data_IF_464431301716
#
_entry.id   IF_464431301716
#
_cell.length_a   1.000
_cell.length_b   1.000
_cell.length_c   1.000
_cell.angle_alpha   90.00
_cell.angle_beta   90.00
_cell.angle_gamma   90.00
#
_symmetry.space_group_name_H-M   'P 1'
#
loop_
_entity.id
_entity.type
_entity.pdbx_description
1 polymer ?
#
# COMPACT_ATOMS: atom_id res chain seq x y z
N UNK A 1 17.71 51.13 25.93
CA UNK A 1 17.65 51.14 26.87
C UNK A 1 16.51 49.82 27.59
N UNK A 2 16.91 48.90 28.33
CA UNK A 2 16.97 48.88 29.33
C UNK A 2 15.63 48.51 29.43
N UNK A 3 15.23 47.90 30.44
CA UNK A 3 15.52 46.46 31.36
C UNK A 3 14.25 45.70 31.95
N UNK A 4 14.71 44.50 31.80
CA UNK A 4 15.07 43.87 33.38
C UNK A 4 14.39 43.73 34.46
N UNK A 5 13.43 42.43 34.07
CA UNK A 5 13.21 41.76 36.03
C UNK A 5 12.61 40.66 36.09
N UNK A 6 12.96 39.88 36.77
CA UNK A 6 13.06 39.03 38.05
C UNK A 6 12.33 37.80 38.46
N UNK A 7 12.18 36.53 38.48
CA UNK A 7 12.51 36.02 39.44
C UNK A 7 10.86 36.17 40.28
N UNK A 8 11.03 34.65 40.58
CA UNK A 8 10.91 33.72 41.85
C UNK A 8 10.46 32.24 42.28
N UNK A 9 11.68 31.97 42.41
CA UNK A 9 11.50 30.38 42.82
C UNK A 9 10.21 30.26 43.92
N UNK A 10 10.04 28.91 44.51
CA UNK A 10 9.42 28.95 45.79
C UNK A 10 9.54 26.93 46.10
N UNK A 11 10.27 26.22 46.26
CA UNK A 11 10.61 25.06 46.79
C UNK A 11 9.71 25.08 48.24
N UNK A 12 8.70 23.91 48.38
CA UNK A 12 8.74 23.66 49.42
C UNK A 12 8.97 22.17 49.56
N UNK A 13 9.16 21.16 50.82
CA UNK A 13 9.89 20.52 51.27
C UNK A 13 8.85 19.16 51.40
N UNK A 14 9.78 17.84 52.01
CA UNK A 14 9.34 16.88 52.56
C UNK A 14 8.81 17.00 53.80
N UNK A 15 7.90 15.94 54.19
CA UNK A 15 7.45 15.73 55.94
C UNK A 15 7.63 14.03 55.50
N UNK A 16 8.26 13.15 55.85
CA UNK A 16 8.09 11.83 56.47
C UNK A 16 7.64 11.44 57.93
N UNK A 17 6.99 10.50 57.66
CA UNK A 17 6.43 9.99 59.12
C UNK A 17 6.39 8.16 59.22
N UNK A 18 7.39 7.94 59.84
CA UNK A 18 7.59 6.54 59.42
C UNK A 18 6.39 6.11 61.11
N UNK A 19 5.47 4.93 61.12
CA UNK A 19 5.19 4.68 62.12
C UNK A 19 5.01 2.85 61.60
N UNK A 20 6.04 1.80 62.68
CA UNK A 20 5.70 0.56 62.77
C UNK A 20 4.97 0.24 63.52
N UNK A 21 3.85 -1.25 63.57
CA UNK A 21 3.24 -1.65 64.54
C UNK A 21 2.98 -3.15 64.48
N UNK A 22 3.33 -3.88 64.95
CA UNK A 22 3.95 -5.32 64.81
C UNK A 22 2.55 -5.88 65.73
N UNK A 23 1.52 -6.65 64.79
CA UNK A 23 0.89 -7.94 65.44
C UNK A 23 0.24 -9.20 64.95
N UNK A 24 1.00 -9.92 65.59
CA UNK A 24 0.26 -11.40 65.19
C UNK A 24 -0.74 -11.55 65.23
N UNK A 25 -1.93 -12.61 64.34
CA UNK A 25 -3.07 -13.38 64.97
C UNK A 25 -3.67 -13.73 63.97
N UNK A 26 -3.45 -14.98 64.14
CA UNK A 26 -4.37 -16.05 63.19
C UNK A 26 -5.95 -16.12 62.92
N UNK A 27 -6.19 -16.12 61.88
CA UNK A 27 -7.87 -16.46 61.50
C UNK A 27 -7.47 -16.71 59.76
N UNK A 28 -8.26 -18.03 59.60
CA UNK A 28 -8.54 -18.59 58.32
C UNK A 28 -10.00 -17.91 57.88
N UNK A 29 -9.96 -16.70 56.64
CA UNK A 29 -11.33 -16.38 56.12
C UNK A 29 -11.25 -17.10 54.79
N UNK A 30 -12.46 -17.77 54.41
CA UNK A 30 -13.24 -18.45 53.11
C UNK A 30 -13.13 -17.30 52.18
N UNK A 31 -13.02 -17.60 50.66
CA UNK A 31 -12.77 -17.37 49.43
C UNK A 31 -13.80 -16.76 49.13
N UNK A 32 -13.87 -15.79 49.17
CA UNK A 32 -14.89 -14.93 48.53
C UNK A 32 -14.46 -14.14 47.47
N UNK A 33 -15.08 -14.48 46.02
CA UNK A 33 -14.39 -14.56 44.86
C UNK A 33 -15.15 -13.31 44.46
N UNK A 34 -14.24 -12.16 44.34
CA UNK A 34 -14.19 -10.76 43.77
C UNK A 34 -13.86 -11.04 42.50
N UNK A 35 -14.54 -10.92 41.13
CA UNK A 35 -14.28 -10.74 40.06
C UNK A 35 -13.79 -9.43 39.54
N UNK A 36 -12.15 -9.48 40.04
CA UNK A 36 -11.71 -8.24 39.70
C UNK A 36 -11.12 -8.42 38.16
N UNK A 37 -12.12 -7.29 37.48
CA UNK A 37 -11.20 -6.98 36.21
C UNK A 37 -9.76 -6.23 35.71
N UNK A 38 -9.54 -7.02 36.27
CA UNK A 38 -7.52 -6.31 36.19
C UNK A 38 -7.20 -7.10 35.02
N UNK A 39 -6.92 -6.01 34.10
CA UNK A 39 -6.16 -6.33 32.65
C UNK A 39 -4.57 -6.34 33.37
N UNK A 40 -4.18 -7.60 33.66
CA UNK A 40 -2.51 -7.80 34.23
C UNK A 40 -2.03 -7.83 32.51
N UNK A 41 -0.91 -7.43 32.23
CA UNK A 41 -0.02 -7.41 31.11
C UNK A 41 0.12 -8.30 30.55
N UNK A 42 -0.01 -8.77 29.24
CA UNK A 42 0.30 -9.94 28.32
C UNK A 42 1.69 -10.09 28.69
N UNK A 43 2.64 -11.11 29.36
CA UNK A 43 3.53 -11.30 29.91
C UNK A 43 4.34 -12.14 28.29
N UNK A 44 5.43 -11.37 27.50
CA UNK A 44 5.47 -12.72 26.46
C UNK A 44 6.48 -13.37 26.80
N UNK A 45 6.39 -14.76 26.54
CA UNK A 45 6.99 -16.21 26.14
C UNK A 45 8.33 -16.13 25.92
N UNK A 46 8.71 -15.19 25.45
CA UNK A 46 9.85 -15.01 24.74
C UNK A 46 10.37 -13.44 25.25
N UNK A 47 11.77 -13.78 25.24
CA UNK A 47 12.74 -12.60 25.35
C UNK A 47 12.46 -11.25 23.90
N UNK A 48 12.73 -10.21 24.67
CA UNK A 48 12.33 -9.13 23.64
C UNK A 48 12.97 -8.95 22.54
N UNK A 49 12.27 -8.60 21.14
CA UNK A 49 13.09 -8.77 20.03
C UNK A 49 14.56 -8.43 19.72
N UNK A 50 14.46 -7.00 20.98
CA UNK A 50 15.81 -5.84 20.20
C UNK A 50 16.70 -6.60 21.21
N UNK A 51 16.15 -7.46 22.08
CA UNK A 51 17.45 -8.24 23.08
C UNK A 51 18.43 -8.91 21.78
N UNK A 52 17.45 -9.92 20.97
CA UNK A 52 17.63 -10.52 19.94
C UNK A 52 18.48 -10.10 18.81
N UNK A 53 18.08 -8.88 18.64
CA UNK A 53 18.52 -8.13 17.61
C UNK A 53 19.94 -8.27 16.93
N UNK A 54 20.56 -8.44 15.63
CA UNK A 54 21.87 -8.49 14.94
C UNK A 54 22.72 -9.63 15.62
N UNK A 55 21.88 -10.63 16.01
CA UNK A 55 22.66 -12.24 16.29
C UNK A 55 22.20 -12.82 15.13
N UNK A 56 23.27 -12.43 14.12
CA UNK A 56 23.36 -13.20 12.64
C UNK A 56 23.24 -14.18 12.83
N UNK A 57 23.23 -15.41 13.32
CA UNK A 57 23.10 -16.86 13.31
C UNK A 57 22.28 -17.63 12.79
N UNK A 58 21.90 -18.26 12.29
CA UNK A 58 20.73 -18.93 11.78
C UNK A 58 19.54 -19.05 13.36
N UNK A 59 19.99 -19.76 14.18
CA UNK A 59 19.59 -19.50 15.58
C UNK A 59 18.87 -18.46 15.80
N UNK A 60 20.33 -17.07 16.38
CA UNK A 60 19.95 -15.82 16.56
C UNK A 60 18.58 -15.06 15.58
N UNK A 61 18.62 -15.41 14.26
CA UNK A 61 17.53 -14.85 13.67
C UNK A 61 16.52 -15.39 13.70
N UNK A 62 16.08 -16.89 13.58
CA UNK A 62 15.24 -17.34 14.04
C UNK A 62 14.25 -17.23 15.58
N UNK A 63 15.26 -17.20 16.67
CA UNK A 63 14.95 -16.24 17.66
C UNK A 63 14.54 -14.96 18.01
N UNK A 64 14.99 -14.05 17.12
CA UNK A 64 14.42 -13.05 16.88
C UNK A 64 13.18 -12.70 15.77
N UNK A 65 12.85 -13.60 14.70
CA UNK A 65 11.63 -13.44 14.13
C UNK A 65 10.53 -13.62 14.86
N UNK A 66 10.78 -14.88 16.17
CA UNK A 66 9.60 -15.75 16.44
C UNK A 66 9.58 -14.48 17.61
N UNK A 67 10.12 -13.92 18.78
CA UNK A 67 10.18 -12.81 19.31
C UNK A 67 9.78 -11.59 18.73
N UNK A 68 9.57 -11.42 17.17
CA UNK A 68 9.19 -10.21 16.44
C UNK A 68 7.87 -10.54 16.50
N UNK A 69 7.67 -11.35 16.15
CA UNK A 69 5.90 -11.52 15.21
C UNK A 69 5.00 -12.08 16.72
N UNK A 70 5.72 -12.21 18.27
CA UNK A 70 5.01 -11.96 18.83
C UNK A 70 4.44 -10.86 19.59
N UNK A 71 5.51 -9.95 19.38
CA UNK A 71 5.62 -8.45 19.94
C UNK A 71 4.25 -7.88 18.78
N UNK A 72 4.72 -8.15 17.51
CA UNK A 72 3.83 -7.04 16.58
C UNK A 72 3.22 -7.66 15.46
N UNK A 73 2.99 -8.53 15.37
CA UNK A 73 1.72 -9.64 14.37
C UNK A 73 0.30 -9.67 15.06
N UNK A 74 -0.28 -9.38 14.41
CA UNK A 74 -1.49 -8.75 14.32
C UNK A 74 -2.38 -10.19 15.08
N UNK A 75 -1.59 -11.11 14.51
CA UNK A 75 -2.58 -12.60 14.79
C UNK A 75 -2.00 -13.43 15.48
N UNK A 76 -0.39 -12.98 16.77
CA UNK A 76 -0.12 -13.54 16.73
C UNK A 76 0.23 -14.71 17.76
N UNK A 77 -1.43 -14.71 18.39
CA UNK A 77 -1.84 -15.58 19.14
C UNK A 77 -2.43 -17.42 18.55
N UNK A 78 -2.74 -16.74 17.75
CA UNK A 78 -2.84 -17.78 16.25
C UNK A 78 -1.41 -18.82 15.46
N UNK A 79 -0.66 -18.48 15.92
CA UNK A 79 1.24 -18.77 15.53
C UNK A 79 0.98 -20.25 15.94
N UNK A 80 1.18 -21.04 14.99
CA UNK A 80 0.98 -22.11 15.16
C UNK A 80 2.68 -22.80 16.37
N UNK A 81 2.92 -24.05 17.07
CA UNK A 81 4.14 -24.35 17.66
C UNK A 81 4.69 -24.85 16.22
N UNK A 82 6.24 -23.70 16.46
CA UNK A 82 7.09 -24.89 14.82
C UNK A 82 8.54 -24.62 15.31
N UNK A 83 8.82 -25.98 15.21
CA UNK A 83 10.57 -26.43 15.33
C UNK A 83 11.19 -25.67 14.75
N UNK A 84 11.72 -24.29 15.04
CA UNK A 84 12.65 -24.11 14.36
C UNK A 84 13.93 -24.87 13.52
N UNK A 85 14.29 -25.93 14.21
CA UNK A 85 15.53 -26.60 13.62
C UNK A 85 15.20 -27.18 12.70
N UNK A 86 14.01 -27.50 12.15
CA UNK A 86 13.69 -28.07 11.17
C UNK A 86 14.07 -27.01 9.68
N UNK A 87 14.39 -26.32 9.91
CA UNK A 87 14.10 -24.87 8.55
C UNK A 87 15.85 -24.69 8.64
N UNK A 88 16.06 -25.03 7.36
CA UNK A 88 17.99 -24.53 7.21
C UNK A 88 17.48 -23.08 6.39
N UNK A 89 16.06 -22.41 6.14
CA UNK A 89 15.90 -21.09 5.79
C UNK A 89 14.81 -19.93 6.32
N UNK A 90 15.76 -18.87 7.09
CA UNK A 90 14.93 -18.28 7.18
C UNK A 90 13.78 -17.32 6.86
N UNK A 91 13.83 -17.47 5.58
CA UNK A 91 12.47 -17.02 4.59
C UNK A 91 11.34 -18.20 5.09
N UNK A 92 11.78 -19.56 4.42
CA UNK A 92 10.87 -20.66 4.96
C UNK A 92 10.15 -20.64 6.26
N UNK A 93 11.22 -20.15 7.24
CA UNK A 93 10.72 -20.21 8.50
C UNK A 93 9.73 -19.29 9.30
N UNK A 94 10.05 -17.91 8.55
CA UNK A 94 9.30 -16.55 8.42
C UNK A 94 7.65 -17.01 7.96
N UNK A 95 7.99 -17.27 7.17
CA UNK A 95 6.28 -17.91 5.97
C UNK A 95 5.69 -18.89 6.88
N UNK A 96 6.03 -19.79 7.73
CA UNK A 96 6.09 -21.28 8.44
C UNK A 96 5.09 -20.62 9.50
N UNK A 97 5.21 -19.18 10.34
CA UNK A 97 4.46 -18.73 11.13
C UNK A 97 3.45 -17.83 10.78
N UNK A 98 3.13 -17.63 9.67
CA UNK A 98 2.32 -17.19 9.23
C UNK A 98 1.14 -17.44 9.19
N UNK A 99 -0.53 -16.76 9.86
CA UNK A 99 -1.54 -17.28 9.76
C UNK A 99 -2.34 -17.49 8.58
N UNK A 100 -2.46 -18.76 7.94
CA UNK A 100 -2.93 -18.67 6.62
C UNK A 100 -4.53 -19.59 6.79
N UNK A 101 -5.09 -19.22 8.50
CA UNK A 101 -6.61 -20.21 8.72
C UNK A 101 -7.16 -18.95 7.57
N UNK A 102 -8.60 -19.22 6.95
CA UNK A 102 -9.58 -18.57 6.54
C UNK A 102 -9.69 -17.46 7.30
N UNK A 103 -10.35 -16.33 6.77
CA UNK A 103 -10.71 -15.21 7.20
C UNK A 103 -12.62 -15.38 7.23
N UNK A 104 -13.31 -14.41 7.50
CA UNK A 104 -15.23 -14.73 7.17
C UNK A 104 -15.26 -14.79 5.77
N UNK A 105 -14.56 -14.23 5.02
CA UNK A 105 -14.58 -14.17 3.47
C UNK A 105 -14.19 -15.66 2.87
N UNK A 106 -13.39 -16.59 3.85
CA UNK A 106 -12.77 -17.78 3.00
C UNK A 106 -11.38 -17.33 2.74
N UNK A 107 -11.11 -16.30 2.47
CA UNK A 107 -9.60 -15.99 2.42
C UNK A 107 -8.45 -16.62 3.21
N UNK A 108 -6.87 -16.66 3.01
CA UNK A 108 -6.35 -16.35 4.21
C UNK A 108 -5.85 -15.65 4.78
N UNK A 109 -6.54 -15.30 6.25
CA UNK A 109 -5.54 -14.22 7.24
C UNK A 109 -4.82 -13.27 6.93
N UNK A 110 -3.39 -14.04 6.38
CA UNK A 110 -2.53 -13.38 6.15
C UNK A 110 -1.88 -13.98 4.70
N UNK A 111 -1.80 -12.93 3.96
CA UNK A 111 -1.37 -12.91 2.26
C UNK A 111 -0.37 -12.01 1.77
N UNK A 112 0.09 -11.05 3.46
CA UNK A 112 0.84 -10.06 2.80
C UNK A 112 2.28 -9.81 3.88
N UNK A 113 1.99 -10.55 4.57
CA UNK A 113 3.45 -10.52 5.20
C UNK A 113 4.53 -11.14 4.79
N UNK A 114 5.55 -10.45 4.52
CA UNK A 114 7.17 -10.80 3.55
C UNK A 114 8.47 -10.43 3.80
N UNK A 115 9.45 -10.89 3.50
CA UNK A 115 10.55 -10.48 3.98
C UNK A 115 11.49 -10.09 2.75
N UNK A 116 12.43 -9.33 2.26
CA UNK A 116 13.18 -9.17 1.35
C UNK A 116 14.53 -8.40 2.34
N UNK A 117 15.22 -8.36 1.32
CA UNK A 117 16.52 -7.62 1.24
C UNK A 117 16.76 -6.12 1.60
N UNK A 118 17.38 -5.80 2.83
CA UNK A 118 17.14 -3.96 3.15
C UNK A 118 17.63 -3.26 1.90
N UNK A 119 18.75 -3.53 0.92
CA UNK A 119 18.89 -3.05 -0.60
C UNK A 119 16.71 -2.78 -1.13
N UNK A 120 16.38 -3.80 -1.19
CA UNK A 120 15.21 -3.95 -1.95
C UNK A 120 14.16 -3.33 -2.01
N UNK A 121 14.10 -3.29 -0.38
CA UNK A 121 13.47 -2.62 0.72
C UNK A 121 13.54 -0.89 0.56
N UNK A 122 14.82 -0.33 0.40
CA UNK A 122 15.18 0.77 0.34
C UNK A 122 14.66 1.40 -1.09
N UNK A 123 15.07 0.35 -2.37
CA UNK A 123 14.39 0.57 -3.73
C UNK A 123 13.02 0.88 -3.99
N UNK A 124 12.47 -0.06 -3.20
CA UNK A 124 11.10 -0.44 -2.95
C UNK A 124 10.30 1.49 -2.74
N UNK A 125 10.86 1.55 -1.55
CA UNK A 125 10.30 2.85 -0.60
C UNK A 125 10.76 4.11 -1.14
N UNK A 126 11.66 4.00 -2.06
CA UNK A 126 11.79 5.45 -2.66
C UNK A 126 11.49 5.50 -4.74
N UNK A 127 10.85 4.32 -4.88
CA UNK A 127 9.83 4.21 -5.93
C UNK A 127 11.50 4.14 -6.96
N UNK A 128 12.54 3.81 -6.71
CA UNK A 128 13.90 3.60 -7.46
C UNK A 128 13.78 1.77 -7.63
N UNK A 129 13.72 1.42 -8.69
CA UNK A 129 13.52 0.27 -9.54
C UNK A 129 14.76 -0.51 -9.89
N UNK A 130 15.51 -1.59 -9.93
CA UNK A 130 16.63 -2.68 -10.71
C UNK A 130 15.78 -2.90 -11.90
N UNK A 131 15.40 -2.26 -13.40
CA UNK A 131 14.50 -2.83 -14.11
C UNK A 131 14.92 -2.51 -15.95
N UNK A 132 14.15 -3.07 -16.30
CA UNK A 132 13.73 -2.78 -17.82
C UNK A 132 12.21 -1.68 -17.88
N UNK A 133 11.96 -1.20 -16.75
CA UNK A 133 11.06 0.30 -16.76
C UNK A 133 10.10 -0.31 -17.45
N UNK A 134 9.35 -1.14 -17.34
CA UNK A 134 8.23 -1.90 -17.95
C UNK A 134 7.35 -2.52 -17.26
N UNK A 135 6.19 -2.48 -17.26
CA UNK A 135 4.73 -3.21 -16.50
C UNK A 135 4.36 -4.64 -17.84
N UNK A 136 4.13 -5.56 -16.86
CA UNK A 136 3.61 -6.71 -18.28
C UNK A 136 2.26 -7.12 -17.45
N UNK A 137 1.09 -7.80 -18.01
CA UNK A 137 -0.11 -8.45 -17.89
C UNK A 137 -0.15 -9.17 -18.43
N UNK A 138 -0.52 -10.30 -17.92
CA UNK A 138 -1.51 -11.51 -18.74
C UNK A 138 -2.81 -11.11 -19.38
N UNK A 139 -3.32 -11.24 -20.90
CA UNK A 139 -4.38 -10.51 -21.04
C UNK A 139 -5.50 -12.05 -21.70
N UNK A 140 -6.37 -11.55 -21.25
CA UNK A 140 -7.68 -12.93 -21.44
C UNK A 140 -7.21 -13.86 -22.44
N UNK A 141 -6.60 -13.56 -23.42
CA UNK A 141 -6.11 -14.37 -25.09
C UNK A 141 -4.62 -15.24 -24.23
N UNK A 142 -4.03 -15.28 -22.86
CA UNK A 142 -2.75 -15.72 -22.55
C UNK A 142 -1.50 -14.94 -22.73
N UNK A 143 -1.73 -13.41 -23.67
CA UNK A 143 -0.80 -13.21 -24.06
C UNK A 143 0.08 -11.84 -23.11
N UNK A 144 1.44 -11.54 -23.62
CA UNK A 144 1.92 -11.17 -22.46
C UNK A 144 2.38 -9.28 -23.05
N UNK A 145 1.37 -8.56 -22.30
CA UNK A 145 1.07 -7.72 -22.85
C UNK A 145 1.55 -6.03 -21.52
N UNK A 146 2.63 -5.09 -22.67
CA UNK A 146 2.60 -3.87 -21.86
C UNK A 146 1.48 -3.11 -21.04
N UNK A 147 1.93 -2.86 -20.08
CA UNK A 147 0.68 -2.30 -19.23
C UNK A 147 1.04 -0.73 -19.07
N UNK A 148 2.25 -0.57 -18.28
CA UNK A 148 2.97 0.94 -18.29
C UNK A 148 4.09 0.68 -18.51
N UNK A 149 4.82 1.91 -19.09
CA UNK A 149 6.60 2.35 -19.61
C UNK A 149 6.80 3.43 -18.43
N UNK A 150 7.38 3.09 -17.60
CA UNK A 150 8.59 4.46 -16.94
C UNK A 150 9.22 5.08 -17.98
N UNK A 151 8.99 6.56 -17.88
CA UNK A 151 9.78 7.34 -18.99
C UNK A 151 11.21 7.16 -18.34
N UNK A 152 12.05 7.73 -19.34
CA UNK A 152 13.60 7.56 -19.02
C UNK A 152 14.14 5.79 -18.50
N UNK A 153 13.40 5.45 -19.27
CA UNK A 153 14.06 3.67 -18.93
C UNK A 153 14.28 2.94 -20.44
N UNK A 154 14.91 1.75 -20.39
CA UNK A 154 15.49 1.22 -21.24
C UNK A 154 14.10 0.83 -22.19
N UNK A 155 12.95 -0.04 -21.79
CA UNK A 155 11.73 0.27 -22.34
C UNK A 155 11.38 1.41 -23.19
N UNK A 156 11.72 2.91 -22.25
CA UNK A 156 10.81 3.80 -23.81
C UNK A 156 12.14 3.76 -24.75
N UNK A 157 13.47 3.86 -24.15
CA UNK A 157 14.42 3.86 -24.92
C UNK A 157 14.18 3.08 -26.23
N UNK A 158 13.90 1.56 -26.19
CA UNK A 158 13.67 0.46 -26.89
C UNK A 158 12.43 1.06 -28.03
N UNK A 159 11.57 2.53 -27.55
CA UNK A 159 10.23 2.32 -28.22
C UNK A 159 8.94 1.65 -28.15
N UNK A 160 9.32 1.15 -26.78
CA UNK A 160 7.97 0.00 -26.23
C UNK A 160 6.99 1.07 -26.55
N UNK A 161 5.23 0.42 -25.87
CA UNK A 161 4.47 1.06 -25.74
C UNK A 161 3.25 0.82 -25.23
N UNK A 162 2.43 1.31 -24.46
CA UNK A 162 1.22 0.79 -23.82
C UNK A 162 0.56 -0.27 -25.10
N UNK A 163 0.13 -1.64 -24.20
CA UNK A 163 -0.67 -2.62 -25.21
C UNK A 163 0.28 -3.54 -26.85
N UNK A 164 1.61 -2.85 -25.84
CA UNK A 164 2.75 -4.15 -26.95
C UNK A 164 2.52 -5.37 -26.24
N UNK A 165 2.79 -6.19 -27.36
CA UNK A 165 2.89 -7.77 -26.94
C UNK A 165 4.35 -8.44 -26.91
N UNK A 166 4.77 -8.62 -25.82
CA UNK A 166 6.28 -9.87 -25.59
C UNK A 166 6.16 -10.99 -26.35
N UNK A 167 6.67 -11.07 -27.67
CA UNK A 167 6.12 -12.70 -28.18
C UNK A 167 6.69 -14.12 -27.69
N UNK A 168 8.53 -13.57 -27.46
CA UNK A 168 9.33 -14.58 -27.56
C UNK A 168 10.53 -13.87 -26.48
N UNK A 169 10.88 -14.89 -25.87
CA UNK A 169 12.70 -14.30 -25.55
C UNK A 169 13.27 -15.07 -25.98
N UNK A 170 14.14 -14.23 -26.66
CA UNK A 170 15.39 -14.56 -27.69
C UNK A 170 16.38 -15.34 -27.13
N UNK A 171 16.95 -14.39 -26.02
CA UNK A 171 18.70 -14.52 -25.33
C UNK A 171 18.00 -13.60 -24.28
N UNK A 172 19.22 -13.79 -23.04
CA UNK A 172 19.39 -13.03 -21.46
C UNK A 172 20.52 -13.99 -21.08
N UNK A 173 21.25 -12.89 -20.52
CA UNK A 173 22.42 -13.53 -19.81
C UNK A 173 22.31 -13.35 -18.23
N UNK A 174 20.75 -13.89 -17.68
CA UNK A 174 20.88 -14.11 -16.78
C UNK A 174 19.46 -15.08 -16.46
N UNK A 175 19.63 -16.15 -15.34
CA UNK A 175 18.48 -16.82 -15.16
C UNK A 175 16.92 -16.79 -15.14
N UNK A 176 16.54 -15.56 -14.77
CA UNK A 176 15.37 -15.04 -14.42
C UNK A 176 15.58 -14.07 -15.79
N UNK A 177 14.10 -14.07 -16.78
CA UNK A 177 14.28 -12.84 -17.52
C UNK A 177 13.69 -11.51 -17.00
N UNK A 178 13.16 -11.51 -15.82
CA UNK A 178 13.53 -10.39 -15.15
C UNK A 178 14.71 -10.08 -14.29
N UNK A 179 15.41 -8.72 -14.42
CA UNK A 179 16.28 -8.43 -14.55
C UNK A 179 16.94 -8.08 -13.41
N UNK A 180 17.88 -8.61 -12.27
CA UNK A 180 17.92 -9.00 -10.74
C UNK A 180 19.67 -8.45 -10.59
N UNK A 181 20.22 -7.68 -11.31
CA UNK A 181 21.49 -7.02 -11.32
C UNK A 181 21.86 -6.16 -12.53
N UNK A 182 22.44 -4.74 -12.30
CA UNK A 182 23.06 -3.78 -13.02
C UNK A 182 23.56 -4.90 -14.33
N UNK A 183 23.07 -4.08 -15.55
CA UNK A 183 23.75 -4.66 -16.83
C UNK A 183 23.29 -6.00 -17.05
N UNK A 184 21.96 -6.91 -16.48
CA UNK A 184 21.36 -8.17 -16.68
C UNK A 184 20.62 -7.60 -18.38
N UNK A 185 21.14 -8.73 -19.17
CA UNK A 185 20.08 -8.49 -20.64
C UNK A 185 19.23 -8.72 -21.11
N UNK A 186 18.18 -8.80 -21.80
CA UNK A 186 17.52 -9.75 -22.23
C UNK A 186 17.05 -9.05 -23.93
N UNK A 187 17.33 -10.08 -25.42
CA UNK A 187 16.87 -9.64 -26.45
C UNK A 187 15.18 -10.48 -26.28
N UNK A 188 14.57 -9.60 -27.21
CA UNK A 188 13.19 -10.14 -27.33
C UNK A 188 12.58 -9.91 -28.67
N UNK A 189 11.89 -10.59 -29.11
CA UNK A 189 10.25 -10.62 -30.00
C UNK A 189 9.39 -10.24 -29.63
N UNK A 190 8.83 -8.82 -29.97
CA UNK A 190 8.47 -7.92 -29.35
C UNK A 190 7.50 -7.11 -30.72
N UNK A 191 6.17 -6.77 -30.45
CA UNK A 191 5.08 -5.86 -31.43
C UNK A 191 4.61 -4.91 -30.62
N UNK A 192 4.30 -4.02 -31.58
CA UNK A 192 3.34 -2.52 -30.74
C UNK A 192 2.18 -2.72 -30.52
N UNK A 193 1.90 -3.75 -31.18
CA UNK A 193 -0.05 -3.92 -31.21
C UNK A 193 0.15 -5.74 -31.16
N UNK A 194 -1.32 -6.13 -31.28
CA UNK A 194 -1.22 -7.57 -31.41
C UNK A 194 -1.36 -7.73 -33.32
N UNK A 195 -1.56 -6.55 -33.69
CA UNK A 195 -1.90 -6.81 -35.44
C UNK A 195 -0.56 -6.44 -35.94
N UNK A 196 0.42 -5.79 -34.99
CA UNK A 196 1.93 -5.64 -35.84
C UNK A 196 2.58 -6.41 -36.34
N UNK A 197 3.54 -6.02 -37.08
CA UNK A 197 4.80 -6.99 -37.17
C UNK A 197 5.56 -7.09 -36.10
N UNK A 198 6.33 -8.20 -35.71
CA UNK A 198 6.90 -8.21 -34.58
C UNK A 198 8.59 -7.51 -34.82
N UNK A 199 9.35 -7.26 -34.02
CA UNK A 199 10.35 -6.46 -34.54
C UNK A 199 11.37 -7.09 -33.33
N UNK A 200 12.79 -7.26 -32.95
CA UNK A 200 13.58 -7.49 -32.10
C UNK A 200 13.56 -6.13 -31.51
N UNK A 201 14.07 -6.48 -30.03
CA UNK A 201 14.49 -5.84 -29.09
C UNK A 201 15.35 -6.10 -28.10
N UNK A 202 16.45 -5.56 -27.73
CA UNK A 202 17.24 -5.45 -26.34
C UNK A 202 16.97 -4.71 -25.15
N UNK A 203 16.75 -5.12 -24.13
CA UNK A 203 16.50 -4.14 -23.23
C UNK A 203 17.70 -4.72 -22.22
N UNK A 204 18.32 -3.58 -21.67
CA UNK A 204 19.39 -3.36 -20.39
C UNK A 204 19.11 -3.11 -19.55
N UNK A 205 19.32 -3.79 -18.60
CA UNK A 205 18.65 -3.41 -17.12
C UNK A 205 19.28 -2.26 -16.92
N UNK A 206 18.61 -0.82 -15.95
CA UNK A 206 19.41 -0.08 -15.27
C UNK A 206 18.63 0.06 -14.13
N UNK A 207 19.24 1.15 -13.27
CA UNK A 207 18.09 2.17 -12.45
C UNK A 207 17.81 2.72 -12.89
N UNK A 208 16.02 2.35 -12.79
CA UNK A 208 15.26 3.46 -12.84
C UNK A 208 14.10 4.00 -11.77
N UNK A 209 13.74 5.46 -11.87
CA UNK A 209 13.09 5.82 -11.00
C UNK A 209 11.70 6.10 -11.45
N UNK A 210 10.75 5.45 -10.78
CA UNK A 210 9.34 5.55 -11.11
C UNK A 210 8.55 7.06 -11.27
N UNK A 211 7.81 7.34 -11.76
CA UNK A 211 6.96 8.60 -12.21
C UNK A 211 5.57 8.42 -11.68
N UNK A 212 5.91 8.57 -9.98
CA UNK A 212 3.79 8.21 -9.25
C UNK A 212 2.80 9.06 -9.82
N UNK A 213 2.95 9.98 -10.45
CA UNK A 213 2.14 10.85 -11.25
C UNK A 213 2.63 10.47 -13.08
N UNK A 214 2.31 10.10 -13.38
CA UNK A 214 3.14 10.14 -15.08
C UNK A 214 2.45 11.31 -16.22
N UNK A 215 0.79 11.15 -15.22
CA UNK A 215 -0.48 12.10 -16.50
C UNK A 215 -1.41 12.73 -15.07
N UNK A 216 -1.22 14.11 -15.70
CA UNK A 216 -2.47 14.89 -15.32
C UNK A 216 -2.75 15.92 -16.57
N UNK A 217 -3.85 15.21 -16.77
CA UNK A 217 -4.77 16.02 -17.95
C UNK A 217 -6.16 16.44 -17.18
N UNK A 218 -6.71 17.46 -18.38
CA UNK A 218 -8.47 16.98 -18.14
C UNK A 218 -8.72 16.42 -19.46
N UNK A 219 -10.07 15.89 -19.50
CA UNK A 219 -10.98 14.93 -20.19
C UNK A 219 -12.39 15.78 -20.43
N UNK A 220 -12.92 15.95 -21.69
CA UNK A 220 -14.30 16.43 -22.17
C UNK A 220 -14.94 15.43 -21.96
N UNK A 221 -16.41 15.26 -21.36
CA UNK A 221 -17.19 14.37 -22.16
C UNK A 221 -17.99 14.51 -22.72
N UNK A 222 -18.71 13.01 -23.10
CA UNK A 222 -20.04 13.25 -24.73
C UNK A 222 -21.01 14.88 -24.18
N UNK A 223 -21.04 14.83 -23.29
CA UNK A 223 -22.03 15.94 -22.57
C UNK A 223 -21.34 17.22 -22.79
N UNK A 224 -19.97 17.58 -22.65
CA UNK A 224 -19.02 19.02 -22.97
C UNK A 224 -18.59 18.97 -21.53
N UNK A 225 -18.85 18.17 -20.41
CA UNK A 225 -18.32 18.79 -18.83
C UNK A 225 -16.71 18.32 -19.35
N UNK A 226 -16.38 19.47 -18.23
CA UNK A 226 -14.87 18.69 -17.94
C UNK A 226 -14.70 17.65 -16.97
N UNK A 227 -13.60 16.92 -16.93
CA UNK A 227 -12.92 16.22 -15.40
C UNK A 227 -11.52 15.88 -15.55
N UNK A 228 -11.24 16.34 -14.37
CA UNK A 228 -9.99 16.10 -14.11
C UNK A 228 -9.33 14.76 -14.20
N UNK A 229 -8.18 14.37 -14.58
CA UNK A 229 -7.57 12.92 -14.29
C UNK A 229 -5.81 13.21 -14.54
N UNK A 230 -6.38 11.84 -13.14
CA UNK A 230 -4.54 11.98 -12.35
C UNK A 230 -4.31 10.54 -12.33
N UNK A 231 -3.67 10.25 -13.42
CA UNK A 231 -2.65 8.63 -13.43
C UNK A 231 -2.03 8.63 -11.86
N UNK A 232 -2.23 7.78 -11.11
CA UNK A 232 -1.20 7.80 -10.19
C UNK A 232 -1.06 6.34 -9.13
N UNK A 233 0.78 5.79 -9.65
CA UNK A 233 0.85 4.98 -10.32
C UNK A 233 1.19 4.09 -8.57
N UNK A 234 1.67 4.92 -7.70
CA UNK A 234 2.44 4.70 -6.34
C UNK A 234 2.83 5.65 -5.39
N UNK A 235 2.65 5.13 -3.76
CA UNK A 235 2.50 5.92 -2.76
C UNK A 235 4.31 5.67 -2.10
N UNK A 236 5.10 5.82 -2.93
CA UNK A 236 6.44 5.59 -2.79
C UNK A 236 7.15 7.32 -2.34
N UNK A 237 7.72 7.46 -1.19
CA UNK A 237 8.92 8.87 -1.07
C UNK A 237 8.24 9.76 -2.36
N UNK A 238 8.09 10.67 -2.55
CA UNK A 238 8.21 11.93 -3.39
C UNK A 238 6.80 12.18 -3.85
N UNK A 239 6.37 11.36 -4.28
CA UNK A 239 4.49 10.92 -4.46
C UNK A 239 3.70 11.98 -4.22
N UNK A 240 3.65 12.60 -3.22
CA UNK A 240 2.91 13.77 -2.05
C UNK A 240 3.21 14.73 -3.04
N UNK A 241 4.73 15.19 -3.64
CA UNK A 241 5.17 16.37 -3.67
C UNK A 241 4.32 16.49 -5.43
N UNK A 242 4.36 15.35 -5.61
CA UNK A 242 3.61 15.09 -7.19
C UNK A 242 2.11 15.32 -7.37
N UNK A 243 1.62 14.69 -6.31
CA UNK A 243 0.14 14.66 -5.71
C UNK A 243 0.26 16.11 -5.96
N UNK A 244 0.09 17.08 -5.24
CA UNK A 244 0.28 18.17 -4.55
C UNK A 244 0.11 19.02 -5.73
N UNK A 245 1.02 18.99 -6.56
CA UNK A 245 1.29 19.58 -7.76
C UNK A 245 0.44 19.19 -9.19
N UNK A 246 -0.19 17.91 -8.92
CA UNK A 246 -0.96 17.89 -10.10
C UNK A 246 -2.68 18.19 -9.64
N UNK A 247 -2.91 18.12 -8.10
CA UNK A 247 -4.64 18.76 -7.22
C UNK A 247 -4.00 20.14 -7.60
N UNK A 248 -3.40 20.77 -7.80
CA UNK A 248 -3.07 22.16 -7.68
C UNK A 248 -3.15 22.79 -9.23
N UNK A 249 -2.68 21.82 -10.42
CA UNK A 249 -3.17 22.15 -11.68
C UNK A 249 -4.82 21.65 -11.85
N UNK A 250 -5.47 20.76 -11.79
CA UNK A 250 -7.24 20.60 -11.47
C UNK A 250 -7.92 21.70 -11.03
N UNK A 251 -7.00 22.18 -9.61
CA UNK A 251 -7.72 23.01 -8.85
C UNK A 251 -7.94 24.44 -9.70
N UNK A 252 -6.77 24.96 -10.22
CA UNK A 252 -6.74 25.89 -10.79
C UNK A 252 -7.74 25.88 -12.49
N UNK A 253 -8.12 24.82 -13.02
CA UNK A 253 -8.40 24.69 -14.28
C UNK A 253 -10.18 24.90 -13.77
N UNK A 254 -10.67 24.89 -12.66
CA UNK A 254 -11.76 25.25 -11.82
C UNK A 254 -13.02 23.43 -11.93
N UNK A 255 -12.18 22.39 -11.97
CA UNK A 255 -12.91 21.34 -12.72
C UNK A 255 -13.22 20.51 -11.54
N UNK A 256 -14.89 20.60 -11.34
CA UNK A 256 -15.58 20.08 -10.68
C UNK A 256 -15.79 18.49 -10.54
N UNK A 257 -15.21 17.82 -11.30
CA UNK A 257 -15.15 16.55 -11.62
C UNK A 257 -13.99 16.05 -11.28
N UNK A 258 -13.33 14.50 -10.69
CA UNK A 258 -12.37 14.15 -10.84
C UNK A 258 -11.93 12.44 -10.86
N UNK A 259 -11.15 11.94 -11.92
CA UNK A 259 -11.03 10.85 -12.29
C UNK A 259 -9.27 10.51 -11.86
N UNK A 260 -9.77 9.54 -10.48
CA UNK A 260 -7.73 9.32 -10.12
C UNK A 260 -8.19 8.03 -10.78
N UNK A 261 -6.93 7.42 -11.26
CA UNK A 261 -6.27 6.36 -11.76
C UNK A 261 -5.27 5.37 -11.03
N UNK A 262 -5.82 4.68 -9.90
CA UNK A 262 -5.07 3.81 -8.69
C UNK A 262 -5.25 1.93 -9.58
N UNK A 263 -5.88 1.94 -11.00
CA UNK A 263 -5.61 0.13 -11.53
C UNK A 263 -4.35 -0.10 -11.06
N UNK A 264 -2.85 0.33 -11.29
CA UNK A 264 -1.49 0.02 -11.17
C UNK A 264 -1.46 0.02 -9.63
N UNK A 265 -1.86 0.94 -8.69
CA UNK A 265 -1.21 1.46 -7.76
C UNK A 265 -1.49 0.20 -6.40
N UNK A 266 -0.43 -0.44 -5.96
CA UNK A 266 0.08 -1.49 -5.47
C UNK A 266 -0.24 -0.56 -3.69
N UNK A 267 -0.24 0.65 -3.43
CA UNK A 267 -0.26 1.51 -2.45
C UNK A 267 1.04 1.70 -2.27
N UNK A 268 1.03 1.87 -0.82
CA UNK A 268 2.78 2.23 -0.11
C UNK A 268 2.35 3.06 1.18
N UNK A 269 2.88 4.67 1.35
CA UNK A 269 2.75 5.09 2.19
C UNK A 269 1.54 5.55 2.51
N UNK A 270 0.89 5.60 4.16
CA UNK A 270 -0.32 6.23 4.37
C UNK A 270 -0.17 7.69 4.38
N UNK A 271 0.51 8.19 4.79
CA UNK A 271 0.71 9.21 4.74
C UNK A 271 0.59 10.24 3.48
N UNK A 272 0.96 9.70 1.92
CA UNK A 272 0.32 9.88 0.69
C UNK A 272 -1.17 10.02 0.53
N UNK A 273 -1.52 8.51 0.95
CA UNK A 273 -3.53 8.62 0.85
C UNK A 273 -3.89 9.06 1.69
N UNK A 274 -3.39 9.97 2.21
CA UNK A 274 -4.01 10.58 3.77
C UNK A 274 -3.77 12.50 2.95
N UNK A 275 -2.62 12.81 2.61
CA UNK A 275 -2.84 13.79 1.82
C UNK A 275 -3.69 14.25 0.37
N UNK A 276 -3.40 12.50 -0.23
CA UNK A 276 -4.59 12.20 -1.32
C UNK A 276 -6.09 13.00 -1.12
N UNK A 277 -6.66 12.09 -0.03
CA UNK A 277 -7.95 12.01 0.45
C UNK A 277 -8.38 13.48 0.84
N UNK A 278 -7.10 14.02 1.70
CA UNK A 278 -7.65 15.29 2.10
C UNK A 278 -7.86 16.49 1.26
N UNK A 279 -7.01 16.11 0.21
CA UNK A 279 -7.04 17.22 -1.09
C UNK A 279 -8.25 17.28 -2.17
N UNK A 280 -8.70 15.59 -2.04
CA UNK A 280 -9.98 15.87 -2.66
C UNK A 280 -11.30 16.08 -2.06
N UNK A 281 -11.07 16.47 -0.71
CA UNK A 281 -12.52 16.62 0.31
C UNK A 281 -12.48 17.81 0.42
N UNK A 282 -11.26 18.62 0.49
CA UNK A 282 -11.12 19.89 0.86
C UNK A 282 -11.45 19.91 2.46
N UNK A 283 -11.46 21.39 2.60
CA UNK A 283 -11.63 22.21 4.13
C UNK A 283 -12.81 21.17 4.81
N UNK A 284 -13.83 20.43 4.51
CA UNK A 284 -14.92 20.19 5.26
C UNK A 284 -14.38 18.64 6.23
N UNK A 285 -13.50 17.98 5.78
CA UNK A 285 -13.21 17.40 6.22
C UNK A 285 -11.85 17.42 7.16
N UNK A 286 -11.40 18.45 7.20
CA UNK A 286 -9.93 18.79 8.36
C UNK A 286 -10.31 18.32 9.83
N UNK A 287 -9.73 17.76 10.70
CA UNK A 287 -9.96 17.27 11.68
C UNK A 287 -10.72 16.05 11.65
N UNK A 288 -11.25 15.28 10.84
CA UNK A 288 -12.28 14.23 11.10
C UNK A 288 -10.96 12.72 10.82
N UNK A 289 -11.05 12.00 11.19
CA UNK A 289 -10.54 10.30 11.33
C UNK A 289 -10.60 10.10 9.39
N UNK A 290 -9.53 10.27 9.06
CA UNK A 290 -9.29 9.66 7.65
C UNK A 290 -9.15 8.15 7.81
N UNK A 291 -8.41 7.66 8.71
CA UNK A 291 -8.07 6.02 9.41
C UNK A 291 -7.87 5.89 10.81
N UNK A 292 -8.29 5.05 11.88
CA UNK A 292 -7.39 4.94 12.55
C UNK A 292 -7.00 3.30 12.85
N UNK A 293 -6.19 2.91 13.34
CA UNK A 293 -5.26 1.67 13.41
C UNK A 293 -5.67 1.16 14.60
N UNK A 294 -5.45 -0.44 14.23
CA UNK A 294 -5.86 -1.19 14.99
C UNK A 294 -4.85 -2.43 14.99
N UNK A 295 -3.71 -2.31 16.12
CA UNK A 295 -2.49 -3.06 16.10
C UNK A 295 -3.65 -4.62 17.04
N UNK A 296 -3.03 -5.72 17.51
CA UNK A 296 -2.80 -6.59 18.52
C UNK A 296 -3.16 -6.12 19.99
N UNK A 297 -3.60 -7.07 20.85
CA UNK A 297 -3.83 -6.34 21.86
C UNK A 297 -2.69 -6.09 22.80
N UNK A 298 -1.36 -6.73 22.68
CA UNK A 298 -0.20 -6.35 23.20
C UNK A 298 -0.12 -4.52 22.94
N UNK A 299 -0.78 -4.35 22.13
CA UNK A 299 -0.39 -2.73 21.52
C UNK A 299 -1.58 -1.87 21.69
N UNK A 300 -2.71 -2.26 22.81
CA UNK A 300 -4.48 -1.36 22.88
C UNK A 300 -3.65 0.55 22.98
N UNK A 301 -2.68 0.38 23.76
CA UNK A 301 -2.30 1.80 24.25
C UNK A 301 -2.22 2.54 22.73
N UNK A 302 -1.11 1.55 21.68
CA UNK A 302 -1.19 2.67 20.18
C UNK A 302 -2.06 2.85 19.42
N UNK A 303 -2.94 1.55 19.25
CA UNK A 303 -4.58 0.94 18.80
C UNK A 303 -5.10 2.39 19.21
N UNK A 304 -5.60 2.95 20.54
CA UNK A 304 -5.72 4.15 20.77
C UNK A 304 -5.09 5.68 20.85
N UNK A 305 -3.80 5.46 19.97
CA UNK A 305 -3.52 6.58 19.94
C UNK A 305 -2.90 7.03 18.58
N UNK A 306 -3.80 6.21 17.56
CA UNK A 306 -2.82 5.75 15.77
C UNK A 306 -4.32 6.10 15.37
N UNK A 307 -4.61 7.31 15.31
CA UNK A 307 -5.44 8.39 14.19
C UNK A 307 -4.94 8.88 13.17
N UNK A 308 -4.87 8.77 12.05
CA UNK A 308 -4.79 9.35 11.03
C UNK A 308 -6.03 10.67 10.52
N UNK A 309 -5.69 11.74 10.60
CA UNK A 309 -7.02 12.75 10.74
C UNK A 309 -6.44 13.32 9.43
N UNK A 310 -7.83 13.93 8.21
CA UNK A 310 -7.87 14.99 7.29
C UNK A 310 -7.08 15.80 7.56
N UNK A 311 -6.27 16.29 6.58
CA UNK A 311 -5.87 17.70 7.13
C UNK A 311 -5.84 18.91 5.87
N UNK A 312 -5.71 19.78 6.20
CA UNK A 312 -5.65 21.28 5.12
C UNK A 312 -4.22 21.20 4.79
N UNK A 313 -3.60 20.48 5.78
CA UNK A 313 -2.09 20.87 5.52
C UNK A 313 -0.95 19.35 5.52
N UNK A 314 -0.06 19.63 5.21
CA UNK A 314 1.43 18.98 4.72
C UNK A 314 1.66 18.17 6.16
N UNK A 315 1.09 16.81 6.08
CA UNK A 315 1.42 16.14 7.67
C UNK A 315 3.01 15.87 7.64
N UNK A 316 3.60 15.79 6.40
CA UNK A 316 4.78 14.69 6.62
C UNK A 316 5.48 15.85 5.29
N UNK A 317 6.33 16.10 5.44
CA UNK A 317 6.96 16.91 4.55
C UNK A 317 7.86 15.86 3.39
N UNK A 318 7.77 15.91 2.36
CA UNK A 318 8.80 15.59 1.08
C UNK A 318 9.82 17.13 0.80
N UNK A 319 10.30 16.52 -0.07
CA UNK A 319 11.83 17.85 -1.00
C UNK A 319 11.09 19.14 -1.69
N UNK A 320 9.65 19.27 -2.04
CA UNK A 320 9.03 20.47 -2.54
C UNK A 320 8.10 20.90 -1.61
N UNK A 321 7.34 20.59 -0.93
CA UNK A 321 6.23 20.92 -0.05
C UNK A 321 6.53 20.39 1.44
N UNK A 322 6.97 20.92 2.40
CA UNK A 322 7.14 21.17 3.69
C UNK A 322 6.30 20.48 4.33
N UNK A 323 6.60 20.19 5.33
CA UNK A 323 5.61 20.11 6.90
C UNK A 323 4.71 21.93 6.85
N UNK A 324 3.35 21.89 6.96
CA UNK A 324 2.81 22.76 7.52
C UNK A 324 2.52 23.61 6.55
N UNK A 325 2.45 23.14 4.97
CA UNK A 325 2.38 24.06 3.29
C UNK A 325 0.45 23.63 3.33
N UNK A 326 0.22 24.55 2.72
CA UNK A 326 -1.20 24.06 2.70
C UNK A 326 -1.12 23.18 1.55
N UNK A 327 -2.59 22.41 1.90
CA UNK A 327 -2.71 21.39 0.50
C UNK A 327 -4.06 22.27 0.48
N UNK A 328 -3.92 22.09 -1.51
CA UNK A 328 -5.16 21.87 -2.65
C UNK A 328 -6.09 21.45 -2.40
N UNK A 329 -7.45 21.97 -2.19
CA UNK A 329 -8.81 22.12 -1.61
C UNK A 329 -9.82 21.76 -2.72
N UNK A 330 -10.21 20.63 -3.41
CA UNK A 330 -11.00 20.22 -4.63
C UNK A 330 -12.52 20.68 -3.81
N UNK A 331 -12.57 20.61 -2.61
CA UNK A 331 -13.88 19.92 -2.22
C UNK A 331 -15.04 19.53 -2.70
N UNK A 332 -14.85 18.55 -3.31
CA UNK A 332 -15.74 17.53 -4.41
C UNK A 332 -16.28 16.19 -3.15
N UNK A 333 -17.59 16.23 -3.39
CA UNK A 333 -18.56 15.47 -3.06
C UNK A 333 -18.80 13.96 -3.73
N UNK A 334 -17.81 13.98 -4.82
CA UNK A 334 -17.71 13.12 -5.49
C UNK A 334 -16.44 12.65 -6.19
N UNK A 335 -15.98 11.65 -6.30
CA UNK A 335 -15.25 11.07 -7.14
C UNK A 335 -15.09 9.61 -7.50
N UNK A 336 -14.37 9.85 -8.78
CA UNK A 336 -14.20 8.71 -9.73
C UNK A 336 -12.90 8.07 -9.38
N UNK A 337 -12.70 6.60 -9.27
CA UNK A 337 -11.81 6.24 -8.89
C UNK A 337 -11.49 4.77 -10.14
N UNK A 338 -10.79 4.64 -10.82
CA UNK A 338 -10.31 3.88 -11.94
C UNK A 338 -9.60 2.22 -10.72
N UNK A 339 -9.99 1.32 -11.24
CA UNK A 339 -9.53 0.47 -10.37
C UNK A 339 -9.18 -0.83 -10.99
N UNK A 340 -8.61 -1.62 -10.53
CA UNK A 340 -8.25 -3.44 -10.74
C UNK A 340 -7.26 -3.92 -9.80
N UNK A 341 -7.36 -5.19 -10.10
CA UNK A 341 -7.13 -6.09 -8.65
C UNK A 341 -5.07 -6.02 -8.28
N UNK A 342 -4.51 -4.58 -8.89
CA UNK A 342 -3.59 -4.24 -8.69
C UNK A 342 -3.83 -3.03 -7.69
N UNK A 343 -4.63 -2.13 -7.32
CA UNK A 343 -5.46 -1.17 -6.61
C UNK A 343 -5.72 -1.69 -5.04
N UNK A 344 -4.51 -1.89 -4.39
CA UNK A 344 -4.17 -2.07 -3.43
C UNK A 344 -3.92 -1.45 -1.78
N UNK A 345 -4.38 -2.12 -0.41
CA UNK A 345 -3.48 -1.10 0.47
C UNK A 345 -4.22 0.18 0.67
N UNK A 346 -2.65 1.48 0.50
CA UNK A 346 -2.91 2.63 0.89
C UNK A 346 -4.04 3.48 0.08
N UNK A 347 -4.00 2.69 -1.54
CA UNK A 347 -4.56 3.11 -2.38
C UNK A 347 -6.32 2.51 -1.83
N UNK A 348 -6.88 1.49 -1.39
CA UNK A 348 -7.92 1.18 -0.82
C UNK A 348 -8.47 2.14 0.51
N UNK A 349 -6.93 2.43 1.16
CA UNK A 349 -7.31 3.41 2.46
C UNK A 349 -7.89 4.86 1.69
N UNK A 350 -7.64 5.52 0.58
CA UNK A 350 -8.20 6.60 0.24
C UNK A 350 -9.47 6.15 -0.18
N UNK A 351 -9.96 5.03 -0.91
CA UNK A 351 -11.11 4.90 -1.00
C UNK A 351 -12.27 4.98 -0.34
N UNK A 352 -11.79 4.10 1.25
CA UNK A 352 -12.13 3.56 2.60
C UNK A 352 -12.09 5.11 3.60
N UNK A 353 -11.21 6.09 3.52
CA UNK A 353 -11.31 7.20 4.19
C UNK A 353 -12.10 8.41 3.83
N UNK A 354 -12.08 8.65 2.33
CA UNK A 354 -13.61 9.23 1.62
C UNK A 354 -14.66 8.36 2.15
N UNK A 355 -14.90 7.46 1.78
CA UNK A 355 -16.23 6.67 2.51
C UNK A 355 -16.35 6.94 3.83
N UNK A 356 -15.82 6.84 4.50
CA UNK A 356 -16.07 7.44 6.01
C UNK A 356 -15.95 8.70 6.71
N UNK A 357 -16.15 9.35 5.18
CA UNK A 357 -16.63 10.85 5.86
C UNK A 357 -17.70 11.65 4.86
N UNK A 358 -18.14 10.62 4.15
CA UNK A 358 -19.82 10.50 3.61
C UNK A 358 -19.30 11.10 2.08
N UNK A 359 -18.04 11.41 1.16
CA UNK A 359 -17.56 11.38 0.34
C UNK A 359 -18.12 10.01 -1.19
N UNK A 360 -18.85 10.42 -2.22
CA UNK A 360 -19.30 9.28 -3.03
C UNK A 360 -18.33 8.90 -3.61
N UNK A 361 -17.49 7.54 -3.79
CA UNK A 361 -16.62 6.83 -4.41
C UNK A 361 -17.15 5.91 -5.46
N UNK A 362 -17.01 6.79 -6.75
CA UNK A 362 -17.81 5.86 -7.95
C UNK A 362 -16.05 4.74 -8.33
N UNK A 363 -16.24 3.71 -8.12
CA UNK A 363 -15.46 2.95 -8.54
C UNK A 363 -15.56 2.09 -10.07
N UNK A 364 -14.59 2.47 -10.95
CA UNK A 364 -14.85 1.86 -12.38
C UNK A 364 -13.60 0.74 -12.57
N UNK A 365 -13.86 -0.43 -13.17
CA UNK A 365 -13.14 -1.46 -13.02
C UNK A 365 -13.31 -2.73 -12.73
N UNK A 366 -12.48 -3.36 -11.94
CA UNK A 366 -12.30 -4.76 -11.38
C UNK A 366 -12.56 -4.67 -10.30
N UNK A 367 -12.81 -5.92 -9.31
CA UNK A 367 -12.45 -5.75 -7.61
C UNK A 367 -11.25 -5.27 -7.42
N UNK A 368 -10.83 -4.72 -6.04
CA UNK A 368 -9.58 -3.81 -5.32
C UNK A 368 -9.13 -5.49 -4.70
N UNK A 369 -7.82 -5.30 -4.42
CA UNK A 369 -7.07 -6.33 -3.85
C UNK A 369 -7.27 -7.58 -2.41
N UNK A 370 -8.08 -6.33 -1.63
CA UNK A 370 -8.69 -6.72 -0.51
C UNK A 370 -7.69 -6.50 0.74
N UNK A 371 -6.69 -5.59 0.81
CA UNK A 371 -5.83 -5.34 2.01
C UNK A 371 -6.04 -4.18 2.91
N UNK A 372 -6.86 -4.49 3.97
CA UNK A 372 -7.52 -3.61 5.12
C UNK A 372 -5.94 -3.62 6.17
N UNK A 373 -5.10 -4.21 5.94
CA UNK A 373 -3.91 -4.33 7.12
C UNK A 373 -3.00 -3.20 6.60
N UNK A 374 -1.68 -3.05 7.42
CA UNK A 374 -0.21 -2.54 7.26
C UNK A 374 0.59 -2.81 8.44
N UNK A 375 1.84 -2.52 8.20
CA UNK A 375 3.19 -2.51 8.70
C UNK A 375 4.10 -2.31 8.78
N UNK A 376 5.01 -1.94 9.92
CA UNK A 376 6.38 -1.49 10.21
C UNK A 376 7.53 -1.82 9.62
N UNK A 377 7.96 -1.01 8.48
CA UNK A 377 9.75 -2.13 8.52
C UNK A 377 10.13 -2.10 9.66
N UNK A 378 11.08 -3.84 9.82
CA UNK A 378 11.82 -3.77 10.98
C UNK A 378 12.96 -4.43 10.28
N UNK A 379 14.35 -3.86 9.99
CA UNK A 379 15.55 -4.21 10.04
C UNK A 379 16.12 -5.10 10.51
N UNK A 380 16.55 -6.70 10.47
CA UNK A 380 17.71 -7.17 11.27
C UNK A 380 18.54 -8.21 10.01
N UNK A 381 19.86 -7.93 10.52
CA UNK A 381 20.55 -9.31 10.10
C UNK A 381 20.72 -8.89 8.20
N UNK A 382 20.39 -7.61 7.67
CA UNK A 382 20.40 -7.11 6.46
C UNK A 382 19.84 -7.81 5.89
N UNK A 383 18.15 -8.19 6.25
CA UNK A 383 16.90 -8.13 5.78
C UNK A 383 15.58 -7.23 6.37
N UNK A 384 14.91 -6.55 5.68
CA UNK A 384 13.73 -6.17 6.29
C UNK A 384 12.43 -7.19 6.35
N UNK A 385 11.96 -7.00 7.63
CA UNK A 385 10.34 -7.90 7.69
C UNK A 385 9.16 -6.91 7.67
N UNK A 386 8.54 -7.22 7.19
CA UNK A 386 7.03 -6.60 6.95
C UNK A 386 5.94 -7.67 7.42
N UNK A 387 5.88 -7.76 8.68
CA UNK A 387 4.98 -8.88 9.41
C UNK A 387 3.31 -7.94 9.31
N UNK A 388 2.24 -7.95 8.99
CA UNK A 388 1.42 -7.31 9.27
C UNK A 388 0.51 -6.99 10.82
N UNK A 389 1.12 -6.15 11.23
CA UNK A 389 0.86 -5.42 12.41
C UNK A 389 -0.56 -4.62 12.53
N UNK A 390 -1.01 -4.21 12.14
CA UNK A 390 -2.72 -3.59 12.14
C UNK A 390 -3.20 -3.46 10.92
N UNK A 391 -4.59 -3.49 11.47
CA UNK A 391 -5.67 -3.39 10.35
C UNK A 391 -6.24 -1.72 10.65
N UNK A 392 -6.67 -1.17 9.29
CA UNK A 392 -7.15 0.09 9.30
C UNK A 392 -8.33 0.35 9.45
N UNK A 393 -8.88 1.46 9.82
CA UNK A 393 -10.71 1.43 9.97
C UNK A 393 -10.91 2.96 9.63
N UNK A 394 -11.81 3.57 8.42
CA UNK A 394 -12.06 4.83 8.44
C UNK A 394 -13.11 5.16 10.04
N UNK A 395 -13.39 6.54 9.76
CA UNK A 395 -14.27 7.28 10.40
C UNK A 395 -15.75 6.67 10.66
N UNK A 396 -16.18 5.98 10.30
CA UNK A 396 -17.23 5.08 10.77
C UNK A 396 -16.86 3.56 10.95
N UNK A 397 -15.38 3.18 11.51
CA UNK A 397 -15.22 2.04 11.77
C UNK A 397 -15.46 0.82 10.93
N UNK A 398 -15.49 0.81 9.79
CA UNK A 398 -15.46 0.14 8.81
C UNK A 398 -13.74 0.04 8.56
N UNK A 399 -13.37 -1.14 8.26
CA UNK A 399 -12.27 -1.99 8.07
C UNK A 399 -12.21 -3.06 7.40
N UNK A 400 -13.74 -3.69 7.15
CA UNK A 400 -13.44 -5.17 6.49
C UNK A 400 -13.57 -5.43 5.54
N UNK A 401 -12.61 -5.33 4.27
CA UNK A 401 -12.53 -5.29 3.13
C UNK A 401 -11.38 -6.23 2.68
N UNK A 402 -11.51 -7.48 3.11
CA UNK A 402 -10.13 -8.23 2.77
C UNK A 402 -10.64 -9.07 1.45
N UNK A 403 -11.85 -8.85 1.07
CA UNK A 403 -12.14 -9.84 -0.27
C UNK A 403 -12.70 -8.19 -1.29
N UNK A 404 -11.92 -7.08 -0.65
CA UNK A 404 -11.67 -5.66 -1.97
C UNK A 404 -12.57 -4.84 -1.96
N UNK A 405 -12.89 -4.00 -2.45
CA UNK A 405 -13.91 -3.04 -2.89
C UNK A 405 -14.57 -3.61 -4.65
N UNK A 406 -15.61 -3.99 -4.64
CA UNK A 406 -16.69 -4.15 -5.76
C UNK A 406 -16.49 -2.86 -6.75
N UNK A 407 -16.74 -3.03 -7.91
CA UNK A 407 -16.47 -1.64 -8.73
C UNK A 407 -18.35 -1.78 -9.07
N UNK A 408 -18.38 -0.37 -8.49
CA UNK A 408 -19.88 0.55 -8.89
C UNK A 408 -20.11 0.45 -10.72
N UNK A 409 -18.89 0.21 -11.30
CA UNK A 409 -19.48 -0.03 -12.83
C UNK A 409 -17.76 -0.74 -13.01
N UNK A 410 -18.18 -2.36 -13.62
CA UNK A 410 -17.55 -3.52 -14.02
C UNK A 410 -17.03 -2.63 -15.57
N UNK A 411 -15.76 -2.67 -15.68
CA UNK A 411 -15.09 -2.19 -17.10
C UNK A 411 -13.64 -3.18 -17.14
N UNK A 412 -13.38 -3.39 -18.06
CA UNK A 412 -11.83 -4.03 -18.24
C UNK A 412 -11.28 -3.10 -18.14
N UNK A 413 -9.89 -3.63 -18.12
CA UNK A 413 -8.48 -2.71 -18.39
C UNK A 413 -8.09 -2.82 -19.85
N UNK A 414 -8.02 -1.34 -20.62
CA UNK A 414 -8.52 -1.52 -22.09
C UNK A 414 -7.04 -1.39 -22.75
N UNK A 415 -6.18 -2.63 -22.64
CA UNK A 415 -4.62 -2.49 -22.76
C UNK A 415 -4.40 -1.55 -24.46
N UNK A 416 -5.73 -1.46 -25.22
CA UNK A 416 -5.72 -1.10 -27.02
C UNK A 416 -5.53 0.36 -27.10
N UNK A 417 -6.05 1.36 -25.89
CA UNK A 417 -5.96 2.40 -26.05
C UNK A 417 -5.14 3.15 -24.89
N UNK A 418 -4.87 4.16 -25.42
CA UNK A 418 -3.18 5.33 -24.40
C UNK A 418 -4.65 5.44 -23.20
N UNK A 419 -3.55 5.30 -21.99
CA UNK A 419 -4.27 5.63 -20.72
C UNK A 419 -4.51 7.51 -20.37
N UNK A 420 -5.75 8.22 -20.53
CA UNK A 420 -6.40 9.51 -20.33
C UNK A 420 -6.92 9.83 -21.31
N UNK A 421 -7.08 9.19 -22.07
CA UNK A 421 -8.17 9.65 -23.73
C UNK A 421 -9.38 8.54 -23.54
N UNK A 422 -10.13 9.77 -23.82
CA UNK A 422 -11.59 9.64 -23.28
C UNK A 422 -12.17 8.32 -23.85
N UNK A 423 -11.79 7.92 -24.95
CA UNK A 423 -11.63 6.51 -25.47
C UNK A 423 -11.37 5.22 -24.87
N UNK A 424 -10.09 5.18 -24.05
CA UNK A 424 -9.92 3.92 -23.17
C UNK A 424 -11.16 3.91 -22.19
N UNK A 425 -11.40 2.29 -22.43
CA UNK A 425 -12.56 2.09 -21.93
C UNK A 425 -12.75 2.05 -20.13
N UNK A 426 -12.10 2.11 -19.20
CA UNK A 426 -12.62 2.31 -18.07
C UNK A 426 -12.75 4.00 -17.54
N UNK A 427 -11.69 4.47 -18.04
CA UNK A 427 -11.97 6.08 -18.23
C UNK A 427 -13.21 6.44 -19.31
N UNK A 428 -13.76 6.35 -20.50
CA UNK A 428 -14.76 6.53 -21.08
C UNK A 428 -16.33 5.68 -20.27
N UNK A 429 -15.92 4.51 -19.39
CA UNK A 429 -16.90 4.34 -18.69
C UNK A 429 -17.15 5.51 -17.13
N UNK A 430 -16.57 5.94 -16.91
CA UNK A 430 -16.27 7.03 -15.88
C UNK A 430 -16.91 8.39 -16.39
N UNK A 431 -16.60 8.77 -17.88
CA UNK A 431 -16.99 9.83 -18.35
C UNK A 431 -18.58 9.93 -18.68
N UNK A 432 -19.09 8.30 -18.72
CA UNK A 432 -20.57 8.48 -19.27
C UNK A 432 -20.87 8.94 -17.79
N UNK A 433 -20.25 8.30 -16.96
CA UNK A 433 -21.55 7.77 -15.28
C UNK A 433 -21.36 9.47 -15.58
N UNK A 434 -20.57 10.55 -15.04
CA UNK A 434 -20.76 11.62 -15.02
C UNK A 434 -21.76 12.48 -15.83
N UNK A 435 -22.32 11.54 -16.88
CA UNK A 435 -23.16 12.52 -17.67
C UNK A 435 -24.74 12.27 -17.64
N UNK A 436 -24.31 10.76 -17.20
CA UNK A 436 -25.57 9.93 -17.40
C UNK A 436 -25.78 9.52 -15.70
N UNK A 437 -25.14 9.02 -14.78
CA UNK A 437 -25.26 8.60 -13.42
C UNK A 437 -25.21 7.02 -13.57
N UNK A 438 -25.18 6.76 -14.97
CA UNK A 438 -25.71 4.91 -15.37
C UNK A 438 -23.74 4.69 -15.82
N UNK A 439 -24.01 3.22 -15.36
CA UNK A 439 -22.37 2.53 -16.18
C UNK A 439 -22.76 2.34 -17.28
N UNK A 440 -21.80 2.82 -18.20
CA UNK A 440 -21.66 2.07 -19.75
C UNK A 440 -22.57 0.68 -19.69
N UNK A 441 -22.74 0.38 -20.60
CA UNK A 441 -22.94 -0.88 -21.30
C UNK A 441 -21.87 -1.82 -21.26
N UNK A 442 -21.13 -2.34 -20.27
CA UNK A 442 -20.14 -3.39 -20.14
C UNK A 442 -19.71 -4.57 -21.13
N UNK A 443 -18.81 -3.98 -22.16
CA UNK A 443 -18.67 -5.23 -22.69
C UNK A 443 -18.51 -6.38 -21.87
N UNK A 444 -19.06 -6.90 -21.59
CA UNK A 444 -19.04 -8.00 -20.25
C UNK A 444 -18.40 -8.97 -21.52
N UNK A 445 -16.95 -9.00 -21.60
CA UNK A 445 -16.25 -10.24 -21.93
C UNK A 445 -16.21 -10.84 -20.41
N UNK A 446 -16.92 -11.78 -20.05
CA UNK A 446 -17.24 -12.63 -19.04
C UNK A 446 -15.84 -12.93 -18.32
N UNK A 447 -15.90 -12.76 -16.96
CA UNK A 447 -15.22 -13.30 -16.11
C UNK A 447 -14.98 -14.69 -16.64
N UNK A 448 -13.89 -14.64 -17.34
CA UNK A 448 -13.63 -16.12 -17.41
C UNK A 448 -12.62 -16.36 -16.01
N UNK A 449 -13.25 -17.93 -15.54
CA UNK A 449 -12.56 -18.13 -14.13
C UNK A 449 -10.73 -18.34 -14.83
N UNK A 450 -9.96 -17.85 -13.87
CA UNK A 450 -8.82 -17.75 -14.13
C UNK A 450 -8.45 -19.03 -14.63
N UNK A 451 -7.84 -18.85 -16.13
CA UNK A 451 -7.23 -19.88 -16.86
C UNK A 451 -5.67 -20.83 -15.73
N UNK A 452 -6.46 -22.21 -16.02
CA UNK A 452 -5.47 -22.51 -15.11
C UNK A 452 -4.13 -22.94 -16.47
N UNK A 453 -3.31 -22.58 -15.74
CA UNK A 453 -1.85 -22.02 -16.23
C UNK A 453 -1.56 -22.03 -17.53
N UNK A 454 -1.06 -20.54 -17.74
CA UNK A 454 -1.03 -19.97 -19.04
C UNK A 454 0.17 -20.50 -20.16
N UNK A 455 -0.09 -21.31 -21.19
CA UNK A 455 0.67 -21.71 -22.26
C UNK A 455 1.53 -20.72 -22.92
N UNK A 456 2.54 -20.38 -22.12
CA UNK A 456 3.90 -20.13 -22.69
C UNK A 456 4.56 -20.90 -22.75
N UNK A 457 5.35 -21.41 -23.27
CA UNK A 457 6.80 -21.61 -23.72
C UNK A 457 7.49 -21.11 -23.48
N UNK A 458 8.17 -20.92 -22.42
CA UNK A 458 9.15 -20.61 -21.66
C UNK A 458 9.95 -19.06 -21.61
N UNK A 459 8.16 -18.62 -20.90
CA UNK A 459 8.27 -17.44 -19.94
C UNK A 459 8.07 -17.81 -18.41
N UNK A 460 8.97 -17.73 -17.55
CA UNK A 460 8.65 -17.82 -16.09
C UNK A 460 7.51 -16.97 -15.54
N UNK A 461 6.55 -17.85 -15.11
CA UNK A 461 5.21 -17.28 -13.96
C UNK A 461 5.89 -16.57 -13.05
N UNK A 462 7.45 -16.55 -12.68
CA UNK A 462 8.06 -16.02 -11.58
C UNK A 462 8.62 -14.58 -11.60
N UNK A 463 6.73 -13.58 -12.46
CA UNK A 463 6.71 -12.16 -12.18
C UNK A 463 7.23 -11.65 -10.66
N UNK A 464 8.67 -11.22 -10.18
CA UNK A 464 8.52 -11.17 -8.84
C UNK A 464 7.20 -9.96 -8.68
N UNK A 465 6.04 -10.21 -7.96
CA UNK A 465 4.93 -9.45 -8.10
C UNK A 465 6.04 -8.28 -6.17
N UNK A 466 6.03 -7.50 -6.74
CA UNK A 466 6.55 -6.68 -5.24
C UNK A 466 5.23 -6.54 -3.95
N UNK A 467 5.73 -6.51 -3.03
CA UNK A 467 4.60 -7.28 -2.11
C UNK A 467 3.67 -5.58 -1.90
N UNK A 468 2.60 -6.06 -1.95
CA UNK A 468 1.59 -4.92 -2.12
C UNK A 468 1.61 -4.43 -0.22
N UNK A 469 2.30 -2.77 -0.16
CA UNK A 469 3.04 -2.52 0.94
C UNK A 469 2.22 -1.01 1.83
N UNK A 470 1.27 -1.27 2.59
CA UNK A 470 0.84 -0.18 3.30
C UNK A 470 1.96 0.09 4.55
N UNK A 471 2.84 0.98 4.19
CA UNK A 471 3.86 1.65 5.44
C UNK A 471 3.02 3.05 6.29
N UNK A 472 3.57 3.11 7.07
CA UNK A 472 3.21 3.84 8.10
C UNK A 472 3.61 5.56 7.74
N UNK A 473 5.52 5.50 7.83
CA UNK A 473 6.56 6.28 7.75
C UNK A 473 7.67 5.85 7.01
N UNK A 474 8.65 6.68 5.92
CA UNK A 474 9.84 6.11 5.60
C UNK A 474 10.51 5.64 6.69
#
# INVERSE_FOLDING_TARGET
MAGLHFNRFRTFLAVLCVVLAAGCGGGSPSLANTAGTGNSPIVSAFAPSSALANICTTTGEQQFIRAYLDEVYLWYREIRAVDASGYASLLKYFYALLVTTPDSNGLPKDQFSFVVNTADADAFSTGINLGYGVQWKIDAQGRQRVTLISTDSPAADAGMSRGGQLVQILERNVASWYPNQAGAYARFLYRDSPASATREITLNARTVKENAVPLTTSVTTAAGKQAGYVLFNDHAVGAQDKLITAMQTIQNQGLQELVIDLRYNSGGYLYIAQALASMVSGARANGRIFESLRYNDKRDAESRASAFAFSSTVQYGESTYPMGYALPALNLRRVYVLTSEETCSASESVINGLRGIDVEVVLIGTPTCGKPYGFTRKNNCGRAYFPIEFQGTNAKGFGDYSAGFAPSCSASDDLDHVLGQSTEGQLASALRHIDTGLCGTAQARGFLPQATEPVFNGLPTDVPRWPHGRLLRP
#
